data_IF_853060547424
#
_entry.id   IF_853060547424
#
_cell.length_a   1.000
_cell.length_b   1.000
_cell.length_c   1.000
_cell.angle_alpha   90.00
_cell.angle_beta   90.00
_cell.angle_gamma   90.00
#
_symmetry.space_group_name_H-M   'P 1'
#
loop_
_entity.id
_entity.type
_entity.pdbx_description
1 polymer ?
#
# COMPACT_ATOMS: atom_id res chain seq x y z
N UNK A 1 54.95 -19.84 -37.80
CA UNK A 1 53.51 -19.66 -37.60
C UNK A 1 52.94 -19.73 -36.32
N UNK A 2 52.84 -19.41 -35.09
CA UNK A 2 52.35 -20.26 -34.16
C UNK A 2 51.88 -18.99 -33.29
N UNK A 3 50.23 -19.14 -33.16
CA UNK A 3 49.48 -18.40 -32.96
C UNK A 3 49.74 -18.55 -31.03
N UNK A 4 49.89 -17.33 -30.09
CA UNK A 4 50.10 -17.16 -29.13
C UNK A 4 48.60 -16.39 -29.13
N UNK A 5 47.57 -17.38 -28.23
CA UNK A 5 46.44 -17.12 -27.15
C UNK A 5 46.63 -15.74 -26.16
N UNK A 6 45.88 -13.89 -26.59
CA UNK A 6 46.21 -13.21 -25.75
C UNK A 6 45.06 -13.35 -25.05
N UNK A 7 45.02 -13.48 -23.94
CA UNK A 7 43.77 -13.48 -22.77
C UNK A 7 43.46 -11.78 -22.75
N UNK A 8 42.67 -11.65 -23.27
CA UNK A 8 41.84 -10.31 -23.31
C UNK A 8 41.63 -10.02 -21.50
N UNK A 9 42.02 -8.77 -20.79
CA UNK A 9 41.57 -8.34 -19.81
C UNK A 9 40.08 -7.90 -20.27
N UNK A 10 39.54 -8.24 -19.23
CA UNK A 10 38.23 -7.69 -18.22
C UNK A 10 38.46 -6.69 -17.25
N UNK A 11 37.88 -5.89 -17.07
CA UNK A 11 38.43 -4.49 -15.74
C UNK A 11 36.48 -5.11 -16.15
N UNK A 12 36.69 -5.57 -14.58
CA UNK A 12 34.81 -5.48 -14.20
C UNK A 12 35.46 -4.66 -12.34
N UNK A 13 34.97 -3.48 -12.21
CA UNK A 13 35.15 -2.44 -11.28
C UNK A 13 34.37 -3.14 -9.72
N UNK A 14 35.20 -3.24 -9.10
CA UNK A 14 34.38 -3.79 -7.69
C UNK A 14 33.48 -2.97 -6.83
N UNK A 15 32.08 -3.25 -7.40
CA UNK A 15 30.89 -3.37 -6.63
C UNK A 15 30.90 -4.16 -5.37
N UNK A 16 31.31 -3.48 -4.23
CA UNK A 16 31.46 -4.08 -3.05
C UNK A 16 30.00 -3.73 -2.55
N UNK A 17 29.30 -5.25 -3.09
CA UNK A 17 27.86 -5.48 -1.98
C UNK A 17 27.83 -5.32 -0.89
N UNK A 18 27.70 -4.10 -0.10
CA UNK A 18 27.66 -4.37 1.26
C UNK A 18 26.32 -4.63 1.39
N UNK A 19 26.00 -6.25 1.33
CA UNK A 19 25.31 -6.57 1.75
C UNK A 19 25.05 -6.39 3.62
N UNK A 20 24.33 -5.04 4.06
CA UNK A 20 23.63 -4.87 5.45
C UNK A 20 22.88 -6.04 5.76
N UNK A 21 23.62 -7.13 6.52
CA UNK A 21 22.47 -8.39 7.16
C UNK A 21 21.78 -7.00 8.22
N UNK A 22 20.07 -7.61 7.67
CA UNK A 22 18.78 -6.78 7.75
C UNK A 22 18.39 -7.62 9.39
N UNK A 23 19.36 -7.45 10.78
CA UNK A 23 19.35 -7.35 11.59
C UNK A 23 18.73 -6.32 12.56
N UNK A 24 17.44 -6.54 12.78
CA UNK A 24 16.60 -5.71 13.47
C UNK A 24 17.25 -5.33 14.52
N UNK A 25 17.35 -3.83 14.76
CA UNK A 25 17.80 -2.91 15.38
C UNK A 25 17.39 -2.89 16.56
N UNK A 26 18.16 -3.37 17.49
CA UNK A 26 17.50 -3.85 19.06
C UNK A 26 17.31 -2.12 19.78
N UNK A 27 16.62 -2.01 20.82
CA UNK A 27 15.87 -0.79 21.53
C UNK A 27 17.52 -0.53 22.50
N UNK A 28 17.62 0.68 22.32
CA UNK A 28 18.81 0.99 23.60
C UNK A 28 18.19 1.04 24.76
N UNK A 29 17.71 0.32 25.74
CA UNK A 29 17.41 -0.58 26.52
C UNK A 29 18.12 -1.80 26.28
N UNK A 30 17.98 -2.62 25.53
CA UNK A 30 18.59 -3.80 25.70
C UNK A 30 19.91 -3.45 25.09
N UNK A 31 20.56 -2.79 23.74
CA UNK A 31 21.89 -2.56 24.30
C UNK A 31 21.92 -0.88 23.90
N UNK A 32 22.74 -0.32 24.83
CA UNK A 32 23.42 0.77 25.00
C UNK A 32 24.18 1.42 24.10
N UNK A 33 24.87 0.62 23.43
CA UNK A 33 25.58 0.59 22.86
C UNK A 33 25.12 1.31 21.83
N UNK A 34 23.96 0.71 21.10
CA UNK A 34 23.38 1.54 19.96
C UNK A 34 23.48 3.07 19.70
N UNK A 35 23.29 4.00 20.76
CA UNK A 35 22.95 4.99 20.97
C UNK A 35 24.49 5.86 20.24
N UNK A 36 25.73 5.18 20.70
CA UNK A 36 27.04 5.53 20.01
C UNK A 36 27.02 4.93 18.75
N UNK A 37 26.62 4.19 18.19
CA UNK A 37 27.50 2.86 17.06
C UNK A 37 27.14 4.27 15.44
N UNK A 38 28.68 3.86 15.10
CA UNK A 38 29.05 4.50 13.81
C UNK A 38 28.30 4.77 12.73
N UNK A 39 27.02 3.72 12.22
CA UNK A 39 26.37 3.54 11.45
C UNK A 39 25.17 4.22 11.00
N UNK A 40 25.09 4.63 12.79
CA UNK A 40 23.91 5.39 12.97
C UNK A 40 23.73 6.49 13.58
N UNK A 41 24.95 7.20 13.73
CA UNK A 41 25.50 8.50 14.51
C UNK A 41 24.95 9.73 13.83
N UNK A 42 24.67 9.46 12.47
CA UNK A 42 24.15 10.75 11.24
C UNK A 42 22.39 10.62 11.77
N UNK A 43 21.92 9.24 11.68
CA UNK A 43 20.45 9.26 12.13
C UNK A 43 20.21 10.49 13.59
N UNK A 44 19.92 11.62 13.45
CA UNK A 44 19.70 12.47 14.26
C UNK A 44 18.06 12.46 14.62
N UNK A 45 17.10 12.22 13.33
CA UNK A 45 15.94 12.94 13.05
C UNK A 45 15.16 11.20 12.67
N UNK A 46 13.68 11.68 13.02
CA UNK A 46 13.03 9.94 12.55
C UNK A 46 12.57 10.15 11.72
N UNK A 47 12.44 9.23 10.52
CA UNK A 47 12.33 8.96 9.26
C UNK A 47 11.39 7.91 8.97
N UNK A 48 10.23 7.72 8.08
CA UNK A 48 9.29 7.11 7.35
C UNK A 48 9.83 5.44 7.05
N UNK A 49 11.38 5.80 6.64
CA UNK A 49 11.98 4.34 6.30
C UNK A 49 12.54 4.07 7.57
N UNK A 50 12.54 4.18 8.54
CA UNK A 50 13.28 3.79 9.65
C UNK A 50 12.29 2.75 10.33
N UNK A 51 12.79 1.62 10.70
CA UNK A 51 12.08 1.03 12.45
C UNK A 51 11.81 1.66 13.25
N UNK A 52 10.96 0.66 13.75
CA UNK A 52 10.49 2.05 15.15
C UNK A 52 11.18 1.81 16.28
N UNK A 53 12.30 1.03 16.12
CA UNK A 53 13.23 1.07 17.42
C UNK A 53 14.45 1.96 16.62
N UNK A 54 14.95 1.50 16.29
CA UNK A 54 16.02 2.77 15.12
C UNK A 54 15.33 4.24 15.90
N UNK A 55 14.15 4.75 15.27
CA UNK A 55 13.31 5.73 15.27
C UNK A 55 13.83 6.63 16.60
N UNK A 56 13.18 5.62 17.70
CA UNK A 56 12.97 6.16 19.15
C UNK A 56 14.59 5.80 19.55
N UNK A 57 15.67 5.66 18.76
CA UNK A 57 16.72 5.43 19.44
C UNK A 57 17.53 6.79 18.70
N UNK A 58 17.00 7.18 17.49
CA UNK A 58 17.11 8.68 16.79
C UNK A 58 16.89 9.75 17.48
N UNK A 59 15.92 9.57 18.04
CA UNK A 59 14.96 10.75 19.14
C UNK A 59 16.15 10.77 20.38
N UNK A 60 16.68 9.40 20.84
CA UNK A 60 17.35 9.21 22.29
C UNK A 60 18.79 10.33 21.85
N UNK A 61 19.69 9.58 20.66
CA UNK A 61 20.43 10.51 20.46
C UNK A 61 20.75 11.79 19.96
N UNK A 62 19.40 12.51 19.45
CA UNK A 62 18.97 13.84 19.46
C UNK A 62 19.24 14.44 20.65
N UNK A 63 18.09 13.89 21.82
CA UNK A 63 18.18 14.46 23.16
C UNK A 63 18.92 14.62 23.82
N UNK A 64 20.43 13.26 23.60
CA UNK A 64 21.58 13.20 24.49
C UNK A 64 22.28 14.14 24.14
N UNK A 65 22.41 14.37 22.51
CA UNK A 65 23.81 15.53 22.00
C UNK A 65 22.81 16.76 22.25
N UNK A 66 21.51 17.58 22.45
CA UNK A 66 20.99 18.90 22.27
C UNK A 66 21.38 18.94 24.11
N UNK A 67 21.14 17.92 24.54
CA UNK A 67 21.70 18.03 26.43
C UNK A 67 22.83 18.31 26.69
N UNK A 68 23.95 17.70 25.88
CA UNK A 68 25.41 18.08 25.96
C UNK A 68 25.88 19.36 25.63
N UNK A 69 24.92 20.22 24.66
CA UNK A 69 25.50 20.94 23.71
C UNK A 69 25.11 22.16 24.93
N UNK A 70 23.94 21.97 24.99
CA UNK A 70 23.20 22.99 26.58
C UNK A 70 24.31 22.97 27.60
N UNK A 71 24.31 21.58 27.89
CA UNK A 71 25.09 21.54 29.40
C UNK A 71 26.54 22.55 29.07
N UNK A 72 27.29 22.30 27.92
CA UNK A 72 28.53 22.93 27.71
C UNK A 72 28.48 24.90 27.70
N UNK A 73 26.90 25.18 27.44
CA UNK A 73 26.72 26.64 27.39
C UNK A 73 26.50 27.23 28.68
N UNK A 74 25.45 26.37 29.63
CA UNK A 74 24.52 26.23 30.76
C UNK A 74 24.94 25.39 32.13
N UNK A 75 26.00 24.98 32.10
CA UNK A 75 26.07 23.84 33.11
C UNK A 75 25.32 23.58 34.52
N UNK A 76 24.12 23.14 34.58
CA UNK A 76 23.48 23.53 35.65
C UNK A 76 22.53 21.49 35.76
N UNK A 77 22.71 21.60 37.40
CA UNK A 77 22.19 20.11 37.81
C UNK A 77 20.51 19.82 37.03
N UNK A 78 19.68 20.86 37.13
CA UNK A 78 18.50 20.53 36.67
C UNK A 78 18.24 20.10 34.79
N UNK A 79 19.56 20.77 34.09
CA UNK A 79 19.72 19.59 32.57
C UNK A 79 19.83 18.67 32.98
N UNK A 80 20.37 17.48 33.79
CA UNK A 80 20.29 16.42 34.03
C UNK A 80 18.99 15.61 34.17
N UNK A 81 18.61 15.95 35.60
CA UNK A 81 17.54 16.08 36.06
C UNK A 81 16.49 15.72 34.87
N UNK A 82 16.05 16.64 33.59
CA UNK A 82 15.34 17.03 32.30
C UNK A 82 15.81 16.06 31.27
N UNK A 83 17.24 15.51 31.57
CA UNK A 83 17.97 14.54 30.67
C UNK A 83 16.90 12.98 31.04
N UNK A 84 16.92 12.84 32.40
CA UNK A 84 16.37 11.27 33.15
C UNK A 84 14.93 11.42 32.77
N UNK A 85 14.16 12.29 32.78
CA UNK A 85 12.69 12.74 32.35
C UNK A 85 12.73 12.33 31.44
N UNK A 86 13.10 13.07 30.04
CA UNK A 86 12.85 12.81 28.46
C UNK A 86 13.10 11.16 27.95
N UNK A 87 14.46 11.02 28.73
CA UNK A 87 14.78 9.09 28.48
C UNK A 87 13.94 8.26 28.93
N UNK A 88 13.49 9.07 30.49
CA UNK A 88 11.79 7.89 30.76
C UNK A 88 10.42 8.04 30.22
N UNK A 89 10.53 9.33 29.46
CA UNK A 89 9.04 9.18 28.64
C UNK A 89 9.38 8.29 27.04
N UNK A 90 10.90 8.21 26.72
CA UNK A 90 11.16 7.12 25.46
C UNK A 90 10.85 6.22 26.00
N UNK A 91 11.60 5.43 26.86
CA UNK A 91 11.30 4.64 27.21
C UNK A 91 10.03 3.90 27.72
N UNK A 92 9.30 4.68 28.40
CA UNK A 92 7.94 4.38 28.49
C UNK A 92 7.15 4.66 27.23
N UNK A 93 6.93 5.30 26.25
CA UNK A 93 6.66 4.75 25.04
C UNK A 93 7.04 3.46 23.79
N UNK A 94 8.38 3.18 24.21
CA UNK A 94 8.59 1.82 23.58
C UNK A 94 8.38 0.45 24.95
N UNK A 95 7.62 0.41 26.25
CA UNK A 95 7.42 -0.43 26.76
C UNK A 95 5.40 -0.24 26.88
N UNK A 96 5.23 0.29 26.51
CA UNK A 96 3.12 0.81 26.26
C UNK A 96 2.89 0.21 25.11
N UNK A 97 4.48 0.35 23.77
CA UNK A 97 3.55 -0.30 22.56
C UNK A 97 4.66 -1.74 22.41
N UNK A 98 5.30 -2.25 23.12
CA UNK A 98 5.81 -3.33 23.22
C UNK A 98 4.56 -4.22 23.60
N UNK A 99 4.24 -3.68 24.97
CA UNK A 99 2.61 -4.34 25.33
C UNK A 99 1.55 -4.57 24.61
N UNK A 100 1.08 -3.54 23.86
CA UNK A 100 -0.08 -3.39 22.69
C UNK A 100 0.59 -4.25 21.56
N UNK A 101 1.58 -4.81 21.34
CA UNK A 101 1.91 -5.55 19.89
C UNK A 101 1.68 -6.92 20.71
N UNK A 102 2.05 -7.50 21.86
CA UNK A 102 2.03 -8.33 22.51
C UNK A 102 0.49 -8.88 22.78
N UNK A 103 -0.38 -7.51 23.43
CA UNK A 103 -1.35 -7.76 23.32
C UNK A 103 -2.52 -8.50 22.25
N UNK A 104 -1.85 -7.88 20.83
CA UNK A 104 -2.81 -7.72 19.17
C UNK A 104 -1.85 -9.01 19.21
N UNK A 105 -1.08 -10.13 19.35
CA UNK A 105 -0.11 -11.35 19.10
C UNK A 105 -1.20 -11.88 19.64
N UNK A 106 -1.44 -12.03 20.94
CA UNK A 106 -2.11 -12.64 21.80
C UNK A 106 -3.61 -12.87 21.66
N UNK A 107 -4.39 -12.02 21.37
CA UNK A 107 -5.37 -11.25 21.00
C UNK A 107 -6.14 -12.21 19.84
N UNK A 108 -5.54 -12.19 19.00
CA UNK A 108 -5.70 -12.47 17.48
C UNK A 108 -5.44 -14.25 17.53
N UNK A 109 -6.13 -15.03 18.37
CA UNK A 109 -6.60 -16.17 18.12
C UNK A 109 -7.33 -16.90 16.91
N UNK A 110 -7.15 -15.97 16.03
CA UNK A 110 -7.87 -16.54 14.18
C UNK A 110 -6.71 -16.86 13.72
N UNK A 111 -6.11 -18.24 13.40
CA UNK A 111 -5.31 -18.84 12.63
C UNK A 111 -5.75 -18.03 11.44
N UNK A 112 -4.61 -17.63 10.93
CA UNK A 112 -4.87 -16.67 9.29
C UNK A 112 -5.22 -17.39 8.40
N UNK A 113 -5.86 -18.17 8.21
CA UNK A 113 -6.50 -19.43 6.84
C UNK A 113 -7.29 -18.25 5.95
N UNK A 114 -7.78 -17.08 6.85
CA UNK A 114 -8.63 -16.52 5.58
C UNK A 114 -7.68 -15.54 4.97
N UNK A 115 -6.39 -15.21 5.72
CA UNK A 115 -5.59 -13.99 5.34
C UNK A 115 -4.37 -14.80 4.25
N UNK A 116 -4.03 -16.19 4.32
CA UNK A 116 -3.37 -17.22 3.87
C UNK A 116 -4.02 -17.59 2.55
N UNK A 117 -5.51 -17.72 2.88
CA UNK A 117 -6.19 -17.71 1.22
C UNK A 117 -6.43 -16.74 0.37
N UNK A 118 -6.17 -15.66 0.89
CA UNK A 118 -6.24 -13.86 0.23
C UNK A 118 -5.01 -14.08 -0.36
N UNK A 119 -4.12 -14.47 0.54
CA UNK A 119 -2.73 -14.07 -0.30
C UNK A 119 -2.13 -15.15 -1.01
N UNK A 120 -2.46 -15.94 -1.08
CA UNK A 120 -2.20 -17.40 -2.18
C UNK A 120 -3.13 -17.12 -3.25
N UNK A 121 -4.00 -16.52 -2.98
CA UNK A 121 -5.27 -15.86 -4.50
C UNK A 121 -4.79 -14.92 -4.57
N UNK A 122 -3.73 -13.67 -4.07
CA UNK A 122 -3.72 -12.57 -4.94
C UNK A 122 -2.45 -12.76 -5.39
N UNK A 123 -1.49 -13.80 -5.24
CA UNK A 123 -0.07 -13.91 -5.55
C UNK A 123 -0.64 -14.48 -6.63
N UNK A 124 -1.65 -15.47 -7.19
CA UNK A 124 -2.33 -16.03 -8.29
C UNK A 124 -3.15 -15.53 -9.13
N UNK A 125 -3.71 -14.77 -8.85
CA UNK A 125 -4.91 -13.92 -9.35
C UNK A 125 -4.07 -12.26 -10.17
N UNK A 126 -3.78 -12.57 -11.32
CA UNK A 126 -3.32 -11.06 -11.89
C UNK A 126 -4.48 -10.34 -12.64
N UNK A 127 -4.49 -9.43 -11.64
CA UNK A 127 -5.53 -8.16 -11.84
C UNK A 127 -5.15 -7.78 -12.99
N UNK A 128 -4.17 -7.59 -13.59
CA UNK A 128 -3.91 -6.91 -14.97
C UNK A 128 -4.51 -7.69 -16.19
N UNK A 129 -4.67 -9.03 -15.83
CA UNK A 129 -5.11 -9.86 -16.97
C UNK A 129 -6.74 -9.55 -16.74
N UNK A 130 -7.32 -9.41 -16.22
CA UNK A 130 -9.02 -9.51 -15.86
C UNK A 130 -9.36 -8.19 -15.72
N UNK A 131 -8.76 -7.01 -15.92
CA UNK A 131 -9.41 -6.07 -15.98
C UNK A 131 -8.65 -5.10 -16.80
N UNK A 132 -9.05 -3.82 -16.91
CA UNK A 132 -8.11 -2.63 -18.09
C UNK A 132 -7.70 -1.51 -16.38
N UNK A 133 -6.93 -1.35 -17.36
CA UNK A 133 -6.22 -0.13 -15.98
C UNK A 133 -6.51 1.12 -16.67
N UNK A 134 -6.86 2.20 -15.91
CA UNK A 134 -6.91 3.44 -15.76
C UNK A 134 -5.95 4.06 -16.50
N UNK A 135 -6.42 4.87 -17.82
CA UNK A 135 -5.57 5.41 -18.80
C UNK A 135 -5.69 7.04 -19.02
N UNK A 136 -4.91 7.77 -19.77
CA UNK A 136 -5.17 9.25 -19.72
C UNK A 136 -6.12 9.19 -20.90
N UNK A 137 -6.73 8.49 -21.70
CA UNK A 137 -7.66 8.64 -22.63
C UNK A 137 -9.18 8.47 -21.90
N UNK A 138 -9.09 7.31 -20.97
CA UNK A 138 -10.16 6.91 -20.38
C UNK A 138 -10.35 6.75 -19.10
N UNK A 139 -9.86 7.66 -18.18
CA UNK A 139 -9.82 7.90 -16.36
C UNK A 139 -10.39 6.44 -16.08
N UNK A 140 -11.88 6.52 -15.61
CA UNK A 140 -13.20 5.68 -15.64
C UNK A 140 -13.20 4.57 -16.27
N UNK A 141 -12.45 4.67 -17.14
CA UNK A 141 -12.65 2.81 -18.22
C UNK A 141 -14.09 2.59 -18.60
N UNK A 142 -14.94 3.74 -18.87
CA UNK A 142 -16.18 3.12 -19.05
C UNK A 142 -16.06 2.97 -20.85
N UNK A 143 -17.06 2.59 -21.32
CA UNK A 143 -17.42 1.72 -23.03
C UNK A 143 -17.14 3.23 -23.90
N UNK A 144 -16.78 3.81 -24.69
CA UNK A 144 -16.57 5.06 -25.26
C UNK A 144 -17.03 4.13 -26.76
N UNK A 145 -17.91 5.80 -27.55
CA UNK A 145 -18.62 5.04 -28.38
C UNK A 145 -17.43 4.86 -29.72
N UNK A 146 -16.02 4.88 -29.54
CA UNK A 146 -15.23 4.22 -30.43
C UNK A 146 -14.50 2.95 -30.13
N UNK A 147 -15.07 2.55 -28.77
CA UNK A 147 -14.64 0.82 -28.64
C UNK A 147 -16.13 -0.35 -28.62
N UNK A 148 -17.04 0.58 -28.98
CA UNK A 148 -18.71 0.40 -28.58
C UNK A 148 -18.76 -1.27 -29.85
N UNK A 149 -17.72 -1.15 -30.72
CA UNK A 149 -17.34 -2.85 -31.48
C UNK A 149 -16.29 -3.82 -30.83
N UNK A 150 -15.68 -3.54 -29.82
CA UNK A 150 -14.63 -4.02 -29.43
C UNK A 150 -14.66 -5.05 -28.11
N UNK A 151 -14.60 -6.48 -28.94
CA UNK A 151 -15.32 -7.54 -28.28
C UNK A 151 -14.17 -8.14 -27.30
N UNK A 152 -12.94 -7.15 -27.33
CA UNK A 152 -11.90 -7.76 -26.13
C UNK A 152 -11.44 -7.13 -25.11
N UNK A 153 -12.59 -5.58 -24.78
CA UNK A 153 -12.47 -4.68 -24.08
C UNK A 153 -12.79 -5.19 -22.71
N UNK A 154 -11.91 -5.52 -21.62
CA UNK A 154 -11.65 -5.37 -20.30
C UNK A 154 -12.47 -4.71 -19.48
N UNK A 155 -13.51 -5.43 -18.67
CA UNK A 155 -13.86 -4.32 -17.52
C UNK A 155 -13.13 -3.43 -16.33
N UNK A 156 -13.59 -2.55 -16.38
CA UNK A 156 -12.91 -1.03 -15.53
C UNK A 156 -12.40 -2.07 -14.13
N UNK A 157 -11.73 -1.89 -13.56
CA UNK A 157 -11.75 -1.92 -11.75
C UNK A 157 -12.57 -1.19 -11.06
N UNK A 158 -12.67 -1.98 -10.38
CA UNK A 158 -13.66 -1.15 -8.99
C UNK A 158 -13.28 0.07 -8.50
N UNK A 159 -13.64 1.18 -8.70
CA UNK A 159 -13.56 2.95 -8.68
C UNK A 159 -13.52 3.10 -7.06
N UNK A 160 -13.98 2.38 -6.45
CA UNK A 160 -14.34 2.41 -5.40
C UNK A 160 -13.27 1.63 -3.88
N UNK A 161 -12.39 1.40 -4.95
CA UNK A 161 -10.91 1.18 -4.51
C UNK A 161 -9.87 1.85 -4.15
N UNK A 162 -9.51 1.95 -3.23
CA UNK A 162 -8.51 3.24 -2.82
C UNK A 162 -7.32 3.66 -3.90
N UNK A 163 -6.76 2.28 -4.16
CA UNK A 163 -5.54 1.66 -5.04
C UNK A 163 -5.73 2.16 -6.48
N UNK A 164 -7.32 2.17 -6.96
CA UNK A 164 -7.70 2.24 -8.44
C UNK A 164 -7.95 3.76 -8.57
N UNK A 165 -8.95 4.05 -7.43
CA UNK A 165 -9.01 5.79 -7.11
C UNK A 165 -7.51 6.37 -7.46
N UNK A 166 -6.33 6.44 -6.98
CA UNK A 166 -5.30 7.11 -6.96
C UNK A 166 -4.87 7.11 -8.56
N UNK A 167 -5.03 5.68 -9.18
CA UNK A 167 -4.52 5.86 -10.51
C UNK A 167 -5.67 6.56 -11.50
N UNK A 168 -6.96 6.44 -11.33
CA UNK A 168 -7.89 7.03 -11.81
C UNK A 168 -7.61 8.66 -11.85
N UNK A 169 -7.57 9.13 -10.55
CA UNK A 169 -6.83 10.96 -10.31
C UNK A 169 -5.71 10.97 -11.09
N UNK A 170 -4.70 10.12 -10.95
CA UNK A 170 -3.49 10.27 -11.97
C UNK A 170 -3.81 10.18 -13.26
N UNK A 171 -4.59 9.50 -13.77
CA UNK A 171 -4.77 9.21 -15.42
C UNK A 171 -5.35 10.54 -15.76
N UNK A 172 -6.03 11.23 -14.62
CA UNK A 172 -7.22 12.46 -15.31
C UNK A 172 -6.38 13.65 -15.29
N UNK A 173 -5.33 13.59 -14.32
CA UNK A 173 -4.31 14.72 -14.30
C UNK A 173 -3.28 14.34 -15.54
N UNK A 174 -2.89 13.36 -16.14
CA UNK A 174 -2.47 13.04 -17.29
C UNK A 174 -3.51 14.06 -18.61
N UNK A 175 -4.57 13.02 -18.34
CA UNK A 175 -5.53 13.73 -19.18
C UNK A 175 -5.42 15.11 -19.69
N UNK A 176 -5.47 16.00 -18.63
CA UNK A 176 -5.57 17.52 -18.49
C UNK A 176 -4.04 17.77 -19.33
N UNK A 177 -3.12 17.54 -18.95
CA UNK A 177 -1.96 17.54 -19.40
C UNK A 177 -1.70 17.12 -20.98
N UNK A 178 -2.19 15.89 -21.67
CA UNK A 178 -2.27 15.50 -22.93
C UNK A 178 -3.44 16.44 -23.61
N UNK A 179 -4.51 16.57 -23.17
CA UNK A 179 -5.54 17.71 -23.70
C UNK A 179 -5.02 19.12 -23.93
N UNK A 180 -3.85 19.77 -23.76
CA UNK A 180 -2.97 21.02 -23.47
C UNK A 180 -2.00 21.42 -24.05
N UNK A 181 -1.34 20.89 -25.15
CA UNK A 181 0.03 20.20 -25.20
C UNK A 181 0.54 21.80 -25.24
N UNK A 182 0.17 22.85 -25.55
CA UNK A 182 0.65 24.31 -25.35
C UNK A 182 1.07 24.83 -24.33
N UNK A 183 0.98 24.04 -23.31
CA UNK A 183 0.98 24.30 -21.41
C UNK A 183 1.79 23.18 -20.56
N UNK A 184 3.20 23.33 -21.09
CA UNK A 184 4.06 22.27 -20.32
C UNK A 184 3.92 22.54 -18.94
N UNK A 185 4.07 21.40 -17.93
CA UNK A 185 3.79 21.59 -16.75
C UNK A 185 2.61 21.92 -16.17
N UNK A 186 1.66 21.87 -17.12
CA UNK A 186 0.28 22.83 -16.60
C UNK A 186 -0.66 21.76 -15.44
N UNK A 187 0.12 20.70 -15.38
CA UNK A 187 -0.59 19.79 -14.36
C UNK A 187 -0.38 20.18 -12.81
N UNK A 188 1.31 20.42 -13.02
CA UNK A 188 2.10 20.55 -11.61
C UNK A 188 1.68 21.53 -11.00
N UNK A 189 1.01 23.24 -12.25
CA UNK A 189 0.17 24.46 -11.40
C UNK A 189 -1.11 24.06 -10.91
N UNK A 190 -1.81 23.00 -11.73
CA UNK A 190 -3.47 23.25 -11.32
C UNK A 190 -3.75 21.95 -9.84
N UNK A 191 -2.04 21.36 -9.86
CA UNK A 191 -2.93 19.92 -9.09
C UNK A 191 -1.36 20.38 -7.53
N UNK A 192 -0.89 21.37 -7.14
CA UNK A 192 -0.01 20.96 -6.30
C UNK A 192 -0.06 21.11 -5.05
N UNK A 193 -0.98 21.98 -4.72
CA UNK A 193 -1.37 22.57 -3.47
C UNK A 193 -2.54 21.57 -2.87
N UNK A 194 -2.74 20.71 -2.31
CA UNK A 194 -3.79 20.34 -1.39
C UNK A 194 -4.50 20.61 -1.59
N UNK A 195 -5.16 22.22 -1.27
CA UNK A 195 -6.53 22.83 -1.70
C UNK A 195 -6.86 22.60 -3.11
N UNK A 196 -6.00 22.19 -3.92
CA UNK A 196 -6.38 22.36 -4.98
C UNK A 196 -6.43 20.80 -6.02
N UNK A 197 -5.51 20.52 -5.26
CA UNK A 197 -6.01 18.47 -5.45
C UNK A 197 -7.81 18.12 -4.81
N UNK A 198 -7.84 18.64 -2.96
CA UNK A 198 -9.36 18.56 -3.00
C UNK A 198 -10.26 18.98 -3.72
N UNK A 199 -10.08 20.10 -4.20
CA UNK A 199 -11.11 21.04 -5.66
C UNK A 199 -11.11 20.23 -6.58
N UNK A 200 -10.02 19.66 -7.23
CA UNK A 200 -9.95 18.50 -7.95
C UNK A 200 -10.75 17.55 -8.13
N UNK A 201 -10.23 17.07 -6.75
CA UNK A 201 -11.51 15.61 -6.18
C UNK A 201 -12.96 15.84 -6.39
N UNK A 202 -13.05 17.05 -5.57
CA UNK A 202 -14.27 17.31 -5.44
C UNK A 202 -14.91 17.69 -6.67
N UNK A 203 -14.36 17.82 -7.98
CA UNK A 203 -14.59 18.20 -9.60
C UNK A 203 -14.96 17.28 -10.21
N UNK A 204 -14.15 15.94 -9.90
CA UNK A 204 -14.41 14.19 -10.26
C UNK A 204 -15.72 13.89 -9.99
N UNK A 205 -16.60 14.12 -8.82
CA UNK A 205 -17.77 14.09 -8.26
C UNK A 205 -18.64 13.55 -9.28
N UNK A 206 -19.18 14.22 -10.18
CA UNK A 206 -20.06 13.67 -11.53
C UNK A 206 -19.82 12.96 -12.66
N UNK A 207 -18.29 12.50 -12.33
CA UNK A 207 -17.62 11.49 -13.48
C UNK A 207 -17.55 10.02 -12.11
N UNK A 208 -18.20 9.06 -12.95
CA UNK A 208 -18.01 7.41 -12.30
C UNK A 208 -17.99 6.57 -13.12
N UNK A 209 -17.34 5.42 -12.79
CA UNK A 209 -17.64 4.62 -13.71
C UNK A 209 -19.16 3.62 -14.03
N UNK A 210 -19.56 3.42 -14.88
CA UNK A 210 -20.83 2.51 -15.08
C UNK A 210 -20.95 1.42 -14.82
N UNK A 211 -21.98 0.62 -14.18
CA UNK A 211 -22.23 -0.36 -14.25
C UNK A 211 -21.58 -1.40 -15.12
N UNK A 212 -22.12 -0.93 -16.53
CA UNK A 212 -21.05 -1.96 -17.98
C UNK A 212 -20.31 -1.02 -18.03
N UNK A 213 -19.26 -1.74 -18.10
CA UNK A 213 -17.74 -1.53 -18.98
C UNK A 213 -17.42 -2.59 -19.90
N UNK A 214 -17.86 -3.29 -19.73
CA UNK A 214 -17.50 -4.42 -21.14
C UNK A 214 -18.28 -4.16 -22.13
N UNK A 215 -17.39 -5.13 -23.79
CA UNK A 215 -18.13 -4.99 -24.58
C UNK A 215 -18.34 -6.31 -25.55
N UNK A 216 -19.25 -7.15 -25.88
CA UNK A 216 -20.92 -6.54 -24.80
C UNK A 216 -20.69 -6.66 -23.80
N UNK A 217 -22.10 -6.42 -23.01
CA UNK A 217 -22.37 -6.54 -21.80
C UNK A 217 -22.44 -7.70 -21.39
N UNK A 218 -22.37 -8.26 -20.35
CA UNK A 218 -22.30 -9.22 -19.16
C UNK A 218 -23.65 -9.78 -19.05
N UNK A 219 -24.77 -9.90 -19.99
CA UNK A 219 -25.95 -10.35 -19.75
C UNK A 219 -25.85 -11.83 -19.04
N UNK A 220 -25.03 -12.70 -19.16
CA UNK A 220 -25.02 -14.10 -18.46
C UNK A 220 -24.51 -14.06 -17.03
N UNK A 221 -23.74 -13.41 -17.16
CA UNK A 221 -23.38 -12.93 -15.21
C UNK A 221 -24.79 -12.61 -14.90
N UNK A 222 -25.60 -11.40 -15.77
CA UNK A 222 -26.61 -10.96 -15.04
C UNK A 222 -27.91 -11.74 -15.01
N UNK A 223 -28.44 -12.63 -15.68
CA UNK A 223 -28.68 -13.83 -15.95
C UNK A 223 -28.63 -15.25 -14.42
N UNK A 224 -27.40 -15.11 -14.17
CA UNK A 224 -26.90 -16.38 -13.20
C UNK A 224 -27.40 -15.57 -11.97
N UNK A 225 -27.41 -14.12 -12.05
CA UNK A 225 -27.39 -13.40 -10.88
C UNK A 225 -28.79 -13.59 -10.10
N UNK A 226 -29.74 -13.52 -11.36
CA UNK A 226 -30.85 -13.27 -10.96
C UNK A 226 -31.77 -15.01 -11.13
N UNK A 227 -30.92 -15.82 -11.79
CA UNK A 227 -31.85 -17.33 -11.84
C UNK A 227 -30.97 -18.30 -11.61
N UNK A 228 -29.30 -18.08 -11.13
CA UNK A 228 -28.64 -19.19 -11.18
C UNK A 228 -28.61 -20.27 -10.12
N UNK A 229 -29.34 -19.50 -8.91
CA UNK A 229 -29.52 -20.21 -7.68
C UNK A 229 -30.99 -20.86 -7.89
N UNK A 230 -31.85 -20.65 -8.48
CA UNK A 230 -33.29 -21.42 -8.90
C UNK A 230 -33.44 -22.68 -9.00
N UNK A 231 -33.25 -23.51 -7.68
CA UNK A 231 -33.67 -24.66 -8.01
C UNK A 231 -35.20 -24.74 -9.10
N UNK A 232 -34.85 -26.06 -9.61
CA UNK A 232 -35.96 -26.13 -10.27
C UNK A 232 -36.37 -28.05 -9.61
N UNK A 233 -38.04 -28.02 -9.22
CA UNK A 233 -38.66 -29.37 -8.69
C UNK A 233 -38.55 -30.47 -10.25
N UNK A 234 -38.27 -29.58 -11.28
CA UNK A 234 -38.43 -30.85 -12.64
C UNK A 234 -36.96 -31.19 -13.07
N UNK A 235 -36.14 -30.91 -12.60
CA UNK A 235 -34.85 -31.58 -12.45
C UNK A 235 -34.77 -32.55 -11.14
N UNK A 236 -35.61 -32.53 -10.39
CA UNK A 236 -35.87 -33.75 -9.51
C UNK A 236 -34.91 -33.25 -8.11
N UNK A 237 -34.87 -31.75 -8.03
CA UNK A 237 -34.23 -31.38 -6.21
C UNK A 237 -35.80 -31.58 -5.62
N UNK A 238 -36.09 -32.21 -4.52
CA UNK A 238 -36.09 -32.83 -3.61
C UNK A 238 -37.01 -32.18 -2.91
N UNK A 239 -35.88 -30.67 -2.82
CA UNK A 239 -35.97 -29.51 -1.54
C UNK A 239 -37.22 -28.55 -1.72
N UNK A 240 -36.88 -28.59 -3.73
CA UNK A 240 -37.60 -27.94 -4.46
C UNK A 240 -39.07 -28.30 -4.85
N UNK A 241 -39.18 -29.64 -4.81
CA UNK A 241 -40.51 -30.16 -4.85
C UNK A 241 -41.16 -29.67 -3.65
N UNK A 242 -40.77 -30.40 -2.35
CA UNK A 242 -41.42 -29.99 -1.05
C UNK A 242 -41.44 -29.08 -0.57
N UNK A 243 -41.44 -27.62 -1.16
CA UNK A 243 -41.69 -26.25 -0.90
C UNK A 243 -42.74 -25.44 -0.97
N UNK A 244 -43.97 -26.37 -1.70
CA UNK A 244 -45.23 -25.78 -1.85
C UNK A 244 -46.67 -27.22 -1.94
N UNK A 245 -45.74 -27.96 -0.84
CA UNK A 245 -46.59 -29.08 -0.69
C UNK A 245 -47.24 -28.59 0.60
N UNK A 246 -48.59 -28.73 0.72
CA UNK A 246 -50.22 -28.65 1.83
C UNK A 246 -49.44 -29.54 3.09
N UNK A 247 -48.47 -30.37 3.47
CA UNK A 247 -48.05 -30.69 4.27
C UNK A 247 -46.68 -30.89 4.89
N UNK A 248 -45.88 -30.00 4.37
CA UNK A 248 -44.64 -29.77 5.39
C UNK A 248 -44.97 -29.24 6.91
N UNK A 249 -45.00 -30.21 7.26
CA UNK A 249 -44.54 -29.47 9.19
C UNK A 249 -43.05 -29.73 9.17
N UNK A 250 -42.78 -28.76 9.33
CA UNK A 250 -41.53 -28.18 9.92
C UNK A 250 -41.04 -29.07 11.36
N UNK A 251 -41.06 -29.70 11.51
CA UNK A 251 -40.21 -30.94 12.60
C UNK A 251 -38.70 -31.49 12.66
#
# INVERSE_FOLDING_TARGET
MTKKNCKSCDITEGYENNEKNNEAIPFWYEDPNIIFHSDYIYELFPNEKMEYNQMLNAVTRSVVLLTAIIFLIQPSSKMLFMLIISLGIIFLMHFYRNKQRKNLEEKEGFTNVAQDYLDDSYENNNYNEVFSEPNDTNPFGNVLMTEIHDESKKPAPPAYNQNVQSKIIDSAKQMVQKTNPDHPGIADKLFKGLGEELNFEQSLRPFNSNPSTTTPNDQGAFAEFCYGSMVSCKEGNQFACARNLSRHTNY
#
